data_IF_345853191541
#
_entry.id   IF_345853191541
#
_cell.length_a   1.000
_cell.length_b   1.000
_cell.length_c   1.000
_cell.angle_alpha   90.00
_cell.angle_beta   90.00
_cell.angle_gamma   90.00
#
_symmetry.space_group_name_H-M   'P 1'
#
loop_
_entity.id
_entity.type
_entity.pdbx_description
1 polymer ?
#
# COMPACT_ATOMS: atom_id res chain seq x y z
N UNK A 1 -7.78 57.22 -33.41
CA UNK A 1 -8.30 56.09 -33.96
C UNK A 1 -8.47 55.11 -32.47
N UNK A 2 -9.27 55.31 -31.84
CA UNK A 2 -10.54 54.41 -31.56
C UNK A 2 -10.23 52.81 -32.13
N UNK A 3 -10.43 52.11 -31.34
CA UNK A 3 -11.63 51.64 -30.15
C UNK A 3 -11.20 50.47 -28.91
N UNK A 4 -11.74 50.83 -27.79
CA UNK A 4 -11.87 49.79 -27.12
C UNK A 4 -12.74 49.03 -27.22
N UNK A 5 -12.76 47.20 -26.59
CA UNK A 5 -14.09 46.72 -26.46
C UNK A 5 -14.34 45.69 -27.24
N UNK A 6 -14.42 44.26 -27.36
CA UNK A 6 -15.23 43.29 -26.46
C UNK A 6 -14.53 41.89 -27.12
N UNK A 7 -14.60 41.28 -26.25
CA UNK A 7 -15.70 40.16 -25.41
C UNK A 7 -15.28 38.91 -25.14
N UNK A 8 -15.54 38.89 -23.28
CA UNK A 8 -15.27 37.90 -22.57
C UNK A 8 -15.69 36.83 -23.80
N UNK A 9 -15.35 35.66 -24.20
CA UNK A 9 -15.86 34.53 -24.22
C UNK A 9 -16.05 33.15 -22.74
N UNK A 10 -17.22 33.53 -22.27
CA UNK A 10 -17.79 32.80 -21.21
C UNK A 10 -17.75 31.10 -21.88
N UNK A 11 -16.94 30.22 -20.90
CA UNK A 11 -17.35 29.13 -20.79
C UNK A 11 -18.12 28.59 -20.72
N UNK A 12 -19.24 27.33 -20.63
CA UNK A 12 -18.76 26.08 -20.42
C UNK A 12 -18.84 24.45 -20.83
N UNK A 13 -17.69 23.77 -20.71
CA UNK A 13 -18.12 22.55 -20.73
C UNK A 13 -17.36 21.82 -19.75
N UNK A 14 -18.46 21.58 -18.83
CA UNK A 14 -18.39 20.48 -17.87
C UNK A 14 -18.77 18.95 -18.44
N UNK A 15 -17.41 18.66 -18.23
CA UNK A 15 -17.01 17.50 -17.89
C UNK A 15 -17.09 16.86 -16.11
N UNK A 16 -18.42 16.30 -16.00
CA UNK A 16 -18.62 15.40 -14.72
C UNK A 16 -17.79 14.28 -15.18
N UNK A 17 -16.24 14.62 -14.34
CA UNK A 17 -15.37 13.26 -13.86
C UNK A 17 -16.28 12.79 -12.46
N UNK A 18 -17.22 12.24 -12.37
CA UNK A 18 -17.93 11.85 -11.18
C UNK A 18 -17.09 10.43 -11.22
N UNK A 19 -15.73 11.04 -10.35
CA UNK A 19 -14.90 9.60 -9.57
C UNK A 19 -15.25 9.79 -8.40
N UNK A 20 -16.37 8.80 -8.05
CA UNK A 20 -16.51 8.65 -6.09
C UNK A 20 -15.41 8.88 -5.17
N UNK A 21 -15.04 9.58 -5.00
CA UNK A 21 -14.41 10.24 -3.76
C UNK A 21 -15.23 9.29 -2.48
N UNK A 22 -15.31 7.96 -2.56
CA UNK A 22 -15.50 7.24 -0.93
C UNK A 22 -15.46 8.14 -0.27
N UNK A 23 -16.66 8.41 0.53
CA UNK A 23 -16.83 9.17 1.73
C UNK A 23 -16.36 8.36 2.53
N UNK A 24 -14.97 7.95 3.17
CA UNK A 24 -14.24 7.55 4.31
C UNK A 24 -14.86 7.80 5.15
N UNK A 25 -16.15 6.84 6.39
CA UNK A 25 -16.46 7.40 7.66
C UNK A 25 -15.56 8.02 7.62
N UNK A 26 -15.73 9.33 9.17
CA UNK A 26 -15.10 9.27 9.93
C UNK A 26 -14.13 8.23 10.78
N UNK A 27 -13.07 7.53 11.17
CA UNK A 27 -12.52 6.87 11.27
C UNK A 27 -12.41 6.90 12.68
N UNK A 28 -14.19 6.26 12.99
CA UNK A 28 -14.48 5.49 14.40
C UNK A 28 -13.02 5.07 14.79
N UNK A 29 -12.33 5.50 15.88
CA UNK A 29 -11.46 5.03 16.47
C UNK A 29 -11.98 3.73 17.07
N UNK A 30 -12.11 2.57 16.80
CA UNK A 30 -12.68 1.07 16.95
C UNK A 30 -12.04 0.85 18.28
N UNK A 31 -12.72 0.62 19.42
CA UNK A 31 -11.71 0.13 20.70
C UNK A 31 -10.36 -1.02 20.63
N UNK A 32 -9.16 -0.30 20.87
CA UNK A 32 -7.94 -1.31 20.52
C UNK A 32 -8.99 -2.75 20.36
N UNK A 33 -9.28 -3.80 19.51
CA UNK A 33 -9.00 -5.07 19.62
C UNK A 33 -8.10 -5.42 20.29
N UNK A 34 -8.78 -6.56 21.00
CA UNK A 34 -7.28 -7.15 21.45
C UNK A 34 -6.87 -8.18 20.72
N UNK A 35 -5.27 -7.30 20.55
CA UNK A 35 -4.57 -7.97 19.17
C UNK A 35 -4.88 -9.66 19.16
N UNK A 36 -5.25 -10.56 18.38
CA UNK A 36 -5.28 -12.16 18.64
C UNK A 36 -3.67 -12.21 18.42
N UNK A 37 -2.83 -12.87 18.93
CA UNK A 37 -1.24 -13.14 19.50
C UNK A 37 -1.53 -13.67 17.56
N UNK A 38 -0.82 -13.15 16.97
CA UNK A 38 -0.39 -13.31 15.71
C UNK A 38 0.85 -14.32 15.69
N UNK A 39 0.17 -15.42 14.77
CA UNK A 39 0.90 -17.16 14.62
C UNK A 39 2.22 -16.24 14.03
N UNK A 40 2.20 -16.09 12.96
CA UNK A 40 3.88 -15.61 12.45
C UNK A 40 3.79 -13.79 12.75
N UNK A 41 5.09 -13.59 12.91
CA UNK A 41 5.81 -12.26 13.35
C UNK A 41 6.86 -12.07 12.37
N UNK A 42 6.70 -10.95 11.70
CA UNK A 42 8.03 -10.41 10.71
C UNK A 42 9.15 -10.46 11.63
N UNK A 43 10.26 -10.84 11.90
CA UNK A 43 11.49 -10.03 12.72
C UNK A 43 12.46 -9.42 11.60
N UNK A 44 12.77 -9.67 10.81
CA UNK A 44 13.16 -8.74 9.78
C UNK A 44 12.73 -8.52 8.62
N UNK A 45 12.97 -7.46 7.93
CA UNK A 45 12.62 -7.11 6.35
C UNK A 45 13.55 -6.37 5.83
N UNK A 46 13.92 -6.74 4.71
CA UNK A 46 14.70 -6.14 3.70
C UNK A 46 13.74 -5.87 2.61
N UNK A 47 13.80 -4.26 1.86
CA UNK A 47 12.93 -4.05 0.56
C UNK A 47 14.31 -4.84 -0.44
N UNK A 48 13.87 -3.64 -1.71
CA UNK A 48 14.33 -4.13 -3.04
C UNK A 48 16.01 -4.07 -2.61
N UNK A 49 16.67 -5.21 -3.58
CA UNK A 49 17.91 -5.35 -3.55
C UNK A 49 18.26 -5.97 -4.97
N UNK A 50 19.99 -5.08 -5.10
CA UNK A 50 20.55 -5.26 -6.60
C UNK A 50 19.99 -5.92 -7.37
N UNK A 51 19.53 -7.93 -7.02
CA UNK A 51 19.05 -8.73 -7.81
C UNK A 51 17.76 -9.50 -7.18
N UNK A 52 17.49 -8.78 -5.88
CA UNK A 52 16.17 -9.44 -5.69
C UNK A 52 15.02 -8.29 -4.90
N UNK A 53 14.07 -9.07 -5.26
CA UNK A 53 12.56 -8.09 -4.70
C UNK A 53 12.49 -7.79 -3.41
N UNK A 54 13.33 -8.70 -2.65
CA UNK A 54 13.33 -8.17 -0.98
C UNK A 54 13.60 -9.82 -0.79
N UNK A 55 13.95 -9.10 0.94
CA UNK A 55 13.67 -10.71 1.94
C UNK A 55 13.27 -10.23 3.49
N UNK A 56 12.39 -11.00 3.89
CA UNK A 56 11.58 -11.22 4.77
C UNK A 56 11.40 -12.47 5.54
N UNK A 57 12.07 -12.25 6.88
CA UNK A 57 12.25 -13.38 8.14
C UNK A 57 10.77 -13.42 8.55
N UNK A 58 10.52 -14.41 8.86
CA UNK A 58 8.99 -14.97 10.11
C UNK A 58 9.17 -15.71 10.82
N UNK A 59 9.18 -15.36 12.06
CA UNK A 59 9.10 -16.16 13.17
C UNK A 59 7.59 -16.30 13.15
N UNK A 60 7.37 -18.48 13.10
CA UNK A 60 6.06 -18.94 13.84
C UNK A 60 6.22 -19.04 15.27
N UNK A 61 5.53 -18.19 16.24
CA UNK A 61 5.15 -18.17 17.76
C UNK A 61 4.57 -19.41 18.21
N UNK A 62 4.22 -19.99 17.87
CA UNK A 62 3.43 -21.54 17.91
C UNK A 62 4.48 -22.36 17.65
N UNK A 63 5.49 -22.66 16.44
CA UNK A 63 6.59 -23.55 16.69
C UNK A 63 7.93 -23.09 16.86
N UNK A 64 8.30 -22.26 17.22
CA UNK A 64 9.37 -21.21 17.34
C UNK A 64 10.04 -21.34 16.41
N UNK A 65 10.11 -21.88 14.70
CA UNK A 65 10.47 -21.59 14.19
C UNK A 65 10.48 -20.76 12.98
N UNK A 66 11.73 -20.09 12.20
CA UNK A 66 11.67 -19.24 11.24
C UNK A 66 11.90 -19.46 9.44
N UNK A 67 11.28 -18.93 8.86
CA UNK A 67 11.23 -19.08 7.89
C UNK A 67 11.54 -17.61 6.80
N UNK A 68 12.68 -17.97 5.67
CA UNK A 68 12.91 -17.05 4.96
C UNK A 68 12.77 -16.81 3.90
N UNK A 69 11.76 -15.47 3.81
CA UNK A 69 10.96 -15.38 2.54
C UNK A 69 11.84 -14.21 1.39
N UNK A 70 12.33 -15.01 0.36
CA UNK A 70 12.81 -14.62 -0.65
C UNK A 70 11.59 -14.24 -2.18
N UNK A 71 11.61 -12.83 -2.00
CA UNK A 71 10.80 -12.24 -3.28
C UNK A 71 11.88 -11.42 -4.07
N UNK A 72 11.86 -12.14 -5.48
CA UNK A 72 12.42 -11.92 -6.92
C UNK A 72 11.84 -10.30 -7.51
N UNK A 73 12.78 -10.21 -8.53
CA UNK A 73 12.15 -8.82 -8.78
C UNK A 73 10.86 -8.87 -9.93
N UNK A 74 10.57 -10.08 -10.25
CA UNK A 74 8.94 -10.15 -10.78
C UNK A 74 8.13 -10.44 -9.92
N UNK A 75 8.53 -10.49 -8.37
CA UNK A 75 7.00 -10.82 -7.60
C UNK A 75 7.24 -12.08 -6.97
N UNK A 76 7.60 -13.17 -7.67
CA UNK A 76 7.91 -14.76 -7.34
C UNK A 76 8.29 -14.61 -6.06
N UNK A 77 7.46 -15.17 -4.97
CA UNK A 77 7.98 -15.66 -3.78
C UNK A 77 8.60 -17.49 -3.21
N UNK A 78 9.65 -17.27 -3.05
CA UNK A 78 10.39 -18.72 -2.12
C UNK A 78 10.39 -18.47 -0.64
N UNK A 79 9.66 -19.21 -0.47
CA UNK A 79 9.37 -19.78 1.71
C UNK A 79 10.68 -20.62 1.61
N UNK A 80 12.03 -20.53 2.40
CA UNK A 80 12.91 -21.56 2.76
C UNK A 80 12.73 -21.86 4.52
N UNK A 81 13.00 -22.50 4.96
CA UNK A 81 12.85 -23.20 6.49
C UNK A 81 14.21 -22.66 6.94
N UNK A 82 14.04 -22.39 7.80
CA UNK A 82 15.94 -22.10 8.64
C UNK A 82 15.88 -23.25 9.89
N UNK A 83 17.10 -23.51 10.08
CA UNK A 83 17.45 -24.60 10.79
C UNK A 83 17.12 -24.02 12.46
#
# INVERSE_FOLDING_TARGET
MTRKVTLLLMIPIISFSAGCNALRPPEETAPPQPETPKRFVVVQEEGEMKNIGGLTVLKDNETGKEYLVVTGLNGATTVIGLP
#
